data_IF_074336023942
#
_entry.id   IF_074336023942
#
_cell.length_a   1.000
_cell.length_b   1.000
_cell.length_c   1.000
_cell.angle_alpha   90.00
_cell.angle_beta   90.00
_cell.angle_gamma   90.00
#
_symmetry.space_group_name_H-M   'P 1'
#
loop_
_entity.id
_entity.type
_entity.pdbx_description
1 polymer ?
#
# COMPACT_ATOMS: atom_id res chain seq x y z
N UNK A 1 8.22 16.69 -27.52
CA UNK A 1 7.08 17.16 -26.95
C UNK A 1 6.24 16.07 -25.76
N UNK A 2 6.18 16.97 -24.47
CA UNK A 2 6.08 16.02 -23.23
C UNK A 2 4.61 14.98 -23.82
N UNK A 3 4.97 13.98 -23.15
CA UNK A 3 3.60 12.69 -23.26
C UNK A 3 2.31 13.67 -22.17
N UNK A 4 1.05 14.20 -22.45
CA UNK A 4 0.36 14.75 -21.81
C UNK A 4 -0.91 13.95 -21.83
N UNK A 5 -1.69 13.35 -20.81
CA UNK A 5 -2.89 12.76 -21.15
C UNK A 5 -3.75 13.22 -21.61
N UNK A 6 -4.72 12.90 -22.29
CA UNK A 6 -6.49 13.18 -22.86
C UNK A 6 -7.63 12.92 -21.78
N UNK A 7 -6.93 14.10 -20.92
CA UNK A 7 -7.70 14.59 -19.84
C UNK A 7 -9.03 14.66 -20.66
N UNK A 8 -9.53 15.55 -21.77
CA UNK A 8 -10.50 16.01 -22.30
C UNK A 8 -11.44 14.38 -23.18
N UNK A 9 -10.95 13.79 -23.81
CA UNK A 9 -11.77 12.54 -23.70
C UNK A 9 -12.08 11.99 -23.15
N UNK A 10 -11.08 11.72 -21.84
CA UNK A 10 -11.22 10.53 -20.33
C UNK A 10 -12.42 11.37 -19.96
N UNK A 11 -12.53 12.66 -19.74
CA UNK A 11 -14.10 13.48 -18.90
C UNK A 11 -15.61 12.61 -19.66
N UNK A 12 -14.95 13.10 -21.35
CA UNK A 12 -16.23 12.86 -22.21
C UNK A 12 -16.73 11.34 -22.35
N UNK A 13 -15.71 10.27 -21.64
CA UNK A 13 -15.89 8.82 -21.92
C UNK A 13 -17.23 8.86 -20.72
N UNK A 14 -17.53 10.02 -19.26
CA UNK A 14 -18.41 9.56 -18.39
C UNK A 14 -19.75 10.39 -18.78
N UNK A 15 -19.90 10.95 -20.19
CA UNK A 15 -21.38 11.48 -20.50
C UNK A 15 -21.87 11.90 -19.99
N UNK A 16 -21.30 13.24 -18.62
CA UNK A 16 -22.12 13.93 -18.11
C UNK A 16 -23.02 14.97 -19.18
N UNK A 17 -23.42 15.64 -18.17
CA UNK A 17 -24.49 17.13 -18.93
C UNK A 17 -23.69 17.71 -18.99
N UNK A 18 -23.51 18.52 -20.41
CA UNK A 18 -22.75 19.22 -21.22
C UNK A 18 -22.64 20.41 -20.89
N UNK A 19 -23.17 21.22 -19.86
CA UNK A 19 -22.71 22.04 -18.64
C UNK A 19 -21.15 21.66 -17.42
N UNK A 20 -21.65 20.14 -17.07
CA UNK A 20 -20.72 19.90 -16.03
C UNK A 20 -19.35 19.00 -16.93
N UNK A 21 -19.99 18.94 -17.59
CA UNK A 21 -18.47 18.40 -18.72
C UNK A 21 -17.54 19.48 -19.20
N UNK A 22 -18.28 20.21 -19.96
CA UNK A 22 -17.36 21.80 -20.11
C UNK A 22 -16.85 22.60 -19.07
N UNK A 23 -17.56 22.73 -17.78
CA UNK A 23 -16.88 22.84 -16.51
C UNK A 23 -15.52 22.18 -15.69
N UNK A 24 -15.91 21.17 -15.74
CA UNK A 24 -14.36 20.13 -14.95
C UNK A 24 -13.04 19.86 -16.27
N UNK A 25 -13.65 20.01 -17.76
CA UNK A 25 -12.36 20.20 -18.88
C UNK A 25 -11.98 21.55 -18.22
N UNK A 26 -12.87 22.55 -18.30
CA UNK A 26 -12.02 23.93 -17.70
C UNK A 26 -11.09 23.87 -16.48
N UNK A 27 -11.52 23.35 -15.68
CA UNK A 27 -11.22 23.42 -14.44
C UNK A 27 -9.72 22.06 -14.31
N UNK A 28 -10.03 21.42 -15.02
CA UNK A 28 -8.38 20.21 -15.34
C UNK A 28 -7.90 20.79 -16.40
N UNK A 29 -7.99 21.73 -17.01
CA UNK A 29 -7.41 22.42 -18.33
C UNK A 29 -6.41 22.78 -17.61
N UNK A 30 -6.59 23.93 -16.30
CA UNK A 30 -5.19 24.46 -15.61
C UNK A 30 -4.59 23.67 -14.82
N UNK A 31 -5.14 22.86 -14.10
CA UNK A 31 -4.55 22.04 -12.72
C UNK A 31 -4.35 20.46 -12.83
N UNK A 32 -4.38 19.96 -14.05
CA UNK A 32 -4.23 18.75 -14.46
C UNK A 32 -2.63 18.22 -13.76
N UNK A 33 -1.76 18.56 -14.01
CA UNK A 33 -0.23 18.55 -13.48
C UNK A 33 0.07 19.73 -12.13
N UNK A 34 -1.23 20.55 -11.42
CA UNK A 34 -0.26 21.21 -9.98
C UNK A 34 -0.35 20.19 -9.18
N UNK A 35 0.73 20.53 -8.53
CA UNK A 35 1.02 19.88 -6.85
C UNK A 35 0.23 20.54 -5.79
N UNK A 36 -0.47 20.15 -5.29
CA UNK A 36 -1.29 20.70 -4.05
C UNK A 36 -0.38 20.11 -3.00
N UNK A 37 0.24 19.11 -2.53
CA UNK A 37 0.73 18.30 -1.48
C UNK A 37 1.82 18.92 -1.12
N UNK A 38 1.21 19.86 0.37
CA UNK A 38 2.55 20.55 0.80
C UNK A 38 3.79 20.00 1.88
N UNK A 39 3.84 18.78 1.96
CA UNK A 39 4.36 17.88 2.49
C UNK A 39 5.47 17.38 1.35
N UNK A 40 5.28 16.78 -0.03
CA UNK A 40 6.24 16.72 -0.89
C UNK A 40 7.43 17.56 -0.79
N UNK A 41 8.25 16.36 -0.87
CA UNK A 41 9.68 16.84 -1.23
C UNK A 41 10.45 16.91 -2.42
N UNK A 42 9.59 16.39 -3.36
CA UNK A 42 10.38 16.02 -4.85
C UNK A 42 9.74 17.15 -5.69
N UNK A 43 10.69 18.15 -6.33
CA UNK A 43 10.91 18.77 -6.99
C UNK A 43 10.11 18.39 -8.68
N UNK A 44 10.04 17.47 -9.07
CA UNK A 44 9.81 16.69 -9.94
C UNK A 44 8.05 17.09 -9.99
N UNK A 45 7.56 17.42 -11.45
CA UNK A 45 6.38 17.45 -12.32
C UNK A 45 5.22 16.44 -11.51
N UNK A 46 4.08 16.85 -11.57
CA UNK A 46 2.80 15.38 -10.96
C UNK A 46 3.40 14.34 -12.10
N UNK A 47 3.51 13.09 -11.75
CA UNK A 47 3.74 11.62 -13.02
C UNK A 47 2.07 11.62 -13.57
N UNK A 48 2.19 11.52 -14.85
CA UNK A 48 1.15 11.08 -15.63
C UNK A 48 0.15 10.34 -15.13
N UNK A 49 0.35 9.59 -14.44
CA UNK A 49 -0.03 8.32 -14.01
C UNK A 49 -1.09 9.06 -12.93
N UNK A 50 -0.28 9.86 -11.90
CA UNK A 50 -1.11 10.86 -10.30
C UNK A 50 -2.05 11.84 -10.85
N UNK A 51 -1.71 12.39 -12.28
CA UNK A 51 -2.76 13.19 -13.04
C UNK A 51 -3.93 12.42 -13.22
N UNK A 52 -3.41 11.06 -13.92
CA UNK A 52 -4.50 10.66 -14.43
C UNK A 52 -5.84 9.96 -13.65
N UNK A 53 -5.14 9.23 -12.39
CA UNK A 53 -5.98 9.01 -11.08
C UNK A 53 -6.34 10.29 -10.05
N UNK A 54 -6.13 11.24 -10.18
CA UNK A 54 -6.69 12.33 -9.94
C UNK A 54 -8.08 12.14 -10.44
N UNK A 55 -7.47 12.72 -11.90
CA UNK A 55 -8.71 12.91 -12.96
C UNK A 55 -9.83 11.76 -12.84
N UNK A 56 -9.71 10.74 -12.85
CA UNK A 56 -10.93 9.38 -13.27
C UNK A 56 -11.13 9.26 -11.57
N UNK A 57 -10.53 9.54 -10.60
CA UNK A 57 -11.38 9.34 -9.22
C UNK A 57 -12.22 10.26 -8.96
N UNK A 58 -11.80 11.40 -9.44
CA UNK A 58 -13.05 12.81 -9.32
C UNK A 58 -14.06 12.73 -10.20
N UNK A 59 -14.07 12.35 -11.12
CA UNK A 59 -14.79 12.19 -12.20
C UNK A 59 -16.15 10.63 -12.05
N UNK A 60 -15.30 9.69 -10.75
CA UNK A 60 -16.06 8.76 -10.81
C UNK A 60 -17.10 9.10 -9.87
N UNK A 61 -16.36 9.86 -8.88
CA UNK A 61 -16.75 10.41 -7.53
C UNK A 61 -18.32 10.92 -7.97
N UNK A 62 -18.01 12.35 -8.87
CA UNK A 62 -19.09 12.90 -9.60
C UNK A 62 -20.07 11.92 -10.33
N UNK A 63 -19.70 10.92 -10.84
CA UNK A 63 -20.98 9.87 -11.69
C UNK A 63 -21.54 9.10 -10.34
N UNK A 64 -20.82 8.42 -9.56
CA UNK A 64 -21.31 8.11 -8.24
C UNK A 64 -22.75 8.51 -7.78
N UNK A 65 -22.54 10.06 -7.32
CA UNK A 65 -23.49 11.24 -6.53
C UNK A 65 -24.46 11.02 -8.29
N UNK A 66 -24.49 11.76 -8.87
CA UNK A 66 -25.58 11.64 -9.81
C UNK A 66 -26.41 10.42 -10.03
N UNK A 67 -25.69 8.90 -10.03
CA UNK A 67 -26.01 7.91 -10.34
C UNK A 67 -26.94 6.98 -9.66
N UNK A 68 -26.12 7.22 -8.07
CA UNK A 68 -26.29 6.14 -6.84
C UNK A 68 -26.81 7.21 -6.15
N UNK A 69 -26.46 8.43 -5.71
CA UNK A 69 -27.16 9.81 -4.63
C UNK A 69 -28.08 10.65 -5.33
N UNK A 70 -28.77 10.21 -6.60
CA UNK A 70 -29.71 11.27 -6.87
C UNK A 70 -29.65 12.17 -7.45
N UNK A 71 -28.15 12.70 -6.86
CA UNK A 71 -28.07 14.28 -7.33
C UNK A 71 -28.33 14.70 -8.38
N UNK A 72 -28.43 15.66 -8.63
CA UNK A 72 -28.46 16.92 -9.71
C UNK A 72 -27.24 17.31 -9.82
N UNK A 73 -25.79 17.10 -9.92
CA UNK A 73 -25.09 17.80 -10.16
C UNK A 73 -24.41 18.03 -11.72
N UNK A 74 -25.02 19.27 -11.74
CA UNK A 74 -24.87 20.14 -13.09
C UNK A 74 -23.55 20.84 -12.86
N UNK A 75 -22.45 21.01 -12.37
CA UNK A 75 -22.09 22.12 -11.94
C UNK A 75 -20.71 21.46 -10.71
N UNK A 76 -19.46 21.37 -10.92
CA UNK A 76 -18.61 20.96 -9.82
C UNK A 76 -18.61 21.90 -8.69
N UNK A 77 -19.02 23.20 -8.91
CA UNK A 77 -19.51 24.27 -8.29
C UNK A 77 -20.35 23.88 -6.85
N UNK A 78 -21.45 23.20 -7.73
CA UNK A 78 -22.33 22.73 -6.51
C UNK A 78 -22.11 21.37 -5.82
N UNK A 79 -21.43 21.01 -6.15
CA UNK A 79 -20.86 20.31 -4.64
C UNK A 79 -20.75 20.52 -3.13
N UNK A 80 -21.09 20.27 -2.63
CA UNK A 80 -21.47 20.77 -0.89
C UNK A 80 -20.80 19.77 -0.13
N UNK A 81 -20.84 20.09 1.41
CA UNK A 81 -20.60 19.09 2.65
C UNK A 81 -20.88 17.82 2.34
N UNK A 82 -22.16 18.18 2.08
CA UNK A 82 -23.48 16.83 2.47
C UNK A 82 -23.35 15.77 0.85
N UNK A 83 -22.86 16.12 0.15
CA UNK A 83 -22.60 15.30 -0.73
C UNK A 83 -21.28 14.69 -0.37
N UNK A 84 -19.85 14.73 -0.06
CA UNK A 84 -18.74 14.37 0.35
C UNK A 84 -19.41 13.52 1.75
N UNK A 85 -20.22 13.55 2.25
CA UNK A 85 -20.86 12.84 3.64
C UNK A 85 -21.42 11.63 3.05
N UNK A 86 -21.66 11.75 1.97
CA UNK A 86 -23.08 10.83 1.15
C UNK A 86 -22.37 9.68 0.52
N UNK A 87 -20.67 10.10 -0.09
CA UNK A 87 -19.54 9.26 -1.11
C UNK A 87 -18.89 8.71 0.18
N UNK A 88 -18.75 9.30 1.24
CA UNK A 88 -17.94 8.15 2.26
C UNK A 88 -18.67 7.13 2.44
N UNK A 89 -19.92 7.59 3.04
CA UNK A 89 -21.17 6.92 3.59
C UNK A 89 -21.38 5.88 2.87
N UNK A 90 -21.31 5.57 1.61
CA UNK A 90 -21.75 5.04 0.29
C UNK A 90 -20.28 4.13 -0.04
N UNK A 91 -19.31 4.60 0.41
CA UNK A 91 -17.88 3.54 0.31
C UNK A 91 -17.84 3.14 1.45
N UNK A 92 -17.51 3.03 2.68
CA UNK A 92 -18.19 2.65 4.03
C UNK A 92 -19.28 1.58 3.66
N UNK A 93 -20.39 2.09 3.02
CA UNK A 93 -21.50 0.83 2.74
C UNK A 93 -21.37 -0.02 1.52
N UNK A 94 -20.31 0.26 0.82
CA UNK A 94 -19.25 -0.95 -0.56
C UNK A 94 -18.29 -1.54 0.35
N UNK A 95 -17.89 -1.52 1.84
CA UNK A 95 -17.00 -2.11 2.50
C UNK A 95 -15.78 -1.50 1.60
N UNK A 96 -15.31 -0.38 1.44
CA UNK A 96 -14.31 -0.04 1.09
C UNK A 96 -12.88 0.44 2.46
N UNK A 97 -11.86 0.29 1.77
CA UNK A 97 -10.89 0.63 3.10
C UNK A 97 -10.48 1.32 3.50
N UNK A 98 -10.63 1.98 4.68
CA UNK A 98 -9.63 3.17 4.83
C UNK A 98 -8.87 3.77 4.31
N UNK A 99 -8.02 3.07 3.74
CA UNK A 99 -6.67 3.47 2.93
C UNK A 99 -7.57 4.10 1.03
N UNK A 100 -7.91 3.24 0.52
CA UNK A 100 -9.28 3.52 -0.58
C UNK A 100 -9.99 4.76 -0.40
N UNK A 101 -10.05 4.82 0.80
CA UNK A 101 -11.36 6.05 0.72
C UNK A 101 -10.61 7.06 1.37
N UNK A 102 -9.46 7.36 1.94
CA UNK A 102 -8.41 8.56 2.00
C UNK A 102 -7.90 9.21 0.76
N UNK A 103 -7.57 8.07 -0.15
CA UNK A 103 -7.65 8.19 -1.35
C UNK A 103 -8.16 9.26 -2.48
N UNK A 104 -9.17 8.65 -2.03
CA UNK A 104 -10.63 9.37 -2.94
C UNK A 104 -10.64 11.06 -2.37
N UNK A 105 -10.71 11.14 -1.08
CA UNK A 105 -10.34 12.37 -0.51
C UNK A 105 -9.41 12.91 -0.64
N UNK A 106 -8.37 12.47 -0.61
CA UNK A 106 -7.40 13.42 -1.89
C UNK A 106 -7.58 13.97 -2.27
N UNK A 107 -7.96 13.21 -3.51
CA UNK A 107 -7.90 13.18 -4.90
C UNK A 107 -9.32 14.88 -4.92
N UNK A 108 -10.11 14.53 -3.99
CA UNK A 108 -11.33 15.42 -3.90
C UNK A 108 -10.88 16.67 -3.24
N UNK A 109 -9.83 16.74 -2.44
CA UNK A 109 -9.31 18.04 -1.80
C UNK A 109 -8.74 18.13 -2.99
N UNK A 110 -8.40 17.77 -4.10
CA UNK A 110 -7.36 18.12 -5.16
C UNK A 110 -8.47 19.11 -5.97
N UNK A 111 -9.43 18.51 -6.02
CA UNK A 111 -10.55 19.56 -6.96
C UNK A 111 -11.10 20.47 -6.06
N UNK A 112 -11.32 20.20 -4.78
CA UNK A 112 -11.77 21.61 -3.73
C UNK A 112 -11.16 22.67 -3.91
N UNK A 113 -9.81 22.69 -4.16
CA UNK A 113 -8.76 23.15 -4.10
C UNK A 113 -8.52 24.27 -5.51
N UNK A 114 -8.69 23.51 -6.74
CA UNK A 114 -8.61 24.33 -8.00
C UNK A 114 -10.20 25.16 -7.94
N UNK A 115 -11.07 24.68 -7.24
CA UNK A 115 -12.71 25.73 -6.97
C UNK A 115 -12.70 26.74 -5.84
N UNK A 116 -11.36 26.43 -5.37
CA UNK A 116 -10.94 27.74 -4.17
C UNK A 116 -11.88 27.03 -3.27
N UNK A 117 -12.30 26.16 -2.51
CA UNK A 117 -13.43 25.81 -1.59
C UNK A 117 -12.60 24.40 -0.62
N UNK A 118 -11.50 25.13 0.10
CA UNK A 118 -10.23 24.45 0.83
C UNK A 118 -11.24 23.76 2.06
N UNK A 119 -12.44 23.83 2.70
CA UNK A 119 -13.05 23.60 3.52
C UNK A 119 -14.33 22.22 3.31
N UNK A 120 -14.35 22.00 1.90
CA UNK A 120 -15.46 21.20 1.24
C UNK A 120 -15.09 19.83 1.38
N UNK A 121 -13.82 19.39 2.05
CA UNK A 121 -13.46 17.54 2.10
C UNK A 121 -12.95 17.83 3.31
N UNK A 122 -13.13 16.90 4.59
CA UNK A 122 -12.84 16.86 6.06
C UNK A 122 -11.91 15.88 5.69
N UNK A 123 -11.35 15.53 7.37
CA UNK A 123 -10.25 14.24 6.99
C UNK A 123 -11.40 13.35 7.40
N UNK A 124 -11.35 12.16 7.02
CA UNK A 124 -11.78 10.81 7.06
C UNK A 124 -12.30 10.81 8.28
N UNK A 125 -11.78 11.36 9.72
CA UNK A 125 -12.34 10.83 11.08
C UNK A 125 -13.16 12.16 11.45
N UNK A 126 -13.60 13.06 10.67
CA UNK A 126 -14.61 13.77 10.60
C UNK A 126 -15.61 13.41 10.29
N UNK A 127 -16.17 12.07 9.24
CA UNK A 127 -17.09 11.81 8.63
C UNK A 127 -17.90 10.60 9.42
N UNK A 128 -17.36 10.19 10.66
CA UNK A 128 -18.02 8.96 11.14
C UNK A 128 -16.87 8.42 12.33
N UNK A 129 -17.42 8.02 13.15
CA UNK A 129 -16.59 6.58 14.11
C UNK A 129 -15.84 5.38 13.22
N UNK A 130 -14.12 6.08 13.16
CA UNK A 130 -13.26 4.99 12.36
C UNK A 130 -13.19 3.48 13.01
N UNK A 131 -13.16 3.45 14.30
CA UNK A 131 -13.09 2.42 15.30
C UNK A 131 -14.26 1.58 14.82
N UNK A 132 -15.63 1.92 14.84
CA UNK A 132 -16.93 0.88 14.33
C UNK A 132 -16.69 0.64 13.33
N UNK A 133 -16.91 1.65 12.13
CA UNK A 133 -16.64 1.56 10.73
C UNK A 133 -15.36 0.60 10.09
N UNK A 134 -14.30 0.11 10.70
CA UNK A 134 -12.88 -0.33 10.64
C UNK A 134 -12.40 0.45 9.90
N UNK A 135 -12.15 1.84 9.67
CA UNK A 135 -11.34 2.84 8.59
C UNK A 135 -9.97 3.55 9.99
N UNK A 136 -10.00 2.82 10.71
CA UNK A 136 -8.50 2.91 11.03
C UNK A 136 -6.88 2.52 10.16
N UNK A 137 -6.32 3.35 9.89
CA UNK A 137 -5.08 2.96 9.29
C UNK A 137 -3.85 2.82 9.87
N UNK A 138 -3.13 1.38 9.68
CA UNK A 138 -1.68 1.18 10.23
C UNK A 138 -0.61 1.20 9.18
N UNK A 139 0.20 2.50 9.69
CA UNK A 139 1.73 2.30 8.47
C UNK A 139 2.56 1.48 9.10
N UNK A 140 2.51 0.63 10.10
CA UNK A 140 3.64 -0.55 10.94
C UNK A 140 2.95 -1.61 10.12
N UNK A 141 3.67 -2.53 10.03
CA UNK A 141 3.33 -3.95 9.79
C UNK A 141 2.90 -4.35 10.58
N UNK A 142 1.09 -4.65 10.15
CA UNK A 142 0.61 -5.75 11.67
C UNK A 142 0.85 -7.27 11.45
N UNK A 143 0.94 -7.63 10.77
CA UNK A 143 1.09 -9.10 10.52
C UNK A 143 2.01 -8.90 9.31
N UNK A 144 2.66 -9.84 8.96
CA UNK A 144 3.39 -10.57 8.13
C UNK A 144 2.63 -10.93 6.75
N UNK A 145 3.12 -10.44 5.51
CA UNK A 145 2.86 -10.71 3.96
C UNK A 145 3.39 -10.91 3.40
N UNK A 146 4.88 -11.94 4.01
CA UNK A 146 5.68 -12.26 3.20
C UNK A 146 5.19 -13.70 3.00
N UNK A 147 5.57 -14.06 1.35
CA UNK A 147 5.03 -15.43 0.80
C UNK A 147 5.36 -16.59 1.63
N UNK A 148 6.53 -16.67 2.73
CA UNK A 148 7.13 -17.43 3.47
C UNK A 148 5.98 -17.19 4.76
N UNK A 149 5.82 -16.62 5.49
CA UNK A 149 4.91 -16.08 6.34
C UNK A 149 3.45 -16.38 6.04
N UNK A 150 2.59 -16.72 4.92
CA UNK A 150 1.27 -16.87 4.54
C UNK A 150 1.39 -18.63 4.19
N UNK A 151 2.86 -19.43 4.21
CA UNK A 151 2.80 -20.71 3.90
C UNK A 151 2.94 -20.80 2.57
N UNK A 152 3.44 -20.36 1.78
CA UNK A 152 3.36 -20.30 0.21
C UNK A 152 5.26 -20.29 0.19
N UNK A 153 5.35 -21.80 -0.87
CA UNK A 153 6.57 -22.57 -1.19
C UNK A 153 7.25 -21.20 -1.87
N UNK A 154 8.20 -20.41 -2.07
CA UNK A 154 8.13 -19.68 -3.06
C UNK A 154 9.12 -19.81 -4.21
N UNK A 155 9.64 -20.95 -4.29
CA UNK A 155 10.21 -21.49 -5.10
C UNK A 155 9.63 -22.33 -6.06
N UNK A 156 8.56 -23.79 -5.30
CA UNK A 156 7.66 -23.99 -6.07
C UNK A 156 7.00 -23.31 -7.14
N UNK A 157 6.42 -21.99 -5.98
CA UNK A 157 5.14 -21.33 -6.52
C UNK A 157 5.79 -20.82 -7.98
N UNK A 158 6.45 -20.03 -7.53
CA UNK A 158 7.36 -19.43 -8.86
C UNK A 158 7.70 -20.37 -10.04
N UNK A 159 8.53 -21.71 -10.01
CA UNK A 159 8.38 -23.17 -10.93
C UNK A 159 7.05 -23.35 -11.45
N UNK A 160 5.98 -23.15 -10.98
CA UNK A 160 4.40 -23.33 -11.19
C UNK A 160 4.45 -22.22 -12.20
N UNK A 161 4.36 -21.06 -11.60
CA UNK A 161 4.11 -19.61 -12.51
C UNK A 161 4.69 -19.61 -14.01
N UNK A 162 6.50 -20.00 -13.80
CA UNK A 162 6.90 -20.24 -14.92
C UNK A 162 6.94 -20.69 -15.81
N UNK A 163 6.09 -22.16 -15.62
CA UNK A 163 5.49 -23.12 -16.53
C UNK A 163 4.19 -22.52 -17.72
N UNK A 164 4.00 -21.47 -17.02
CA UNK A 164 2.31 -20.96 -17.67
C UNK A 164 3.09 -19.87 -18.32
N UNK A 165 4.31 -18.88 -17.46
CA UNK A 165 4.46 -17.34 -18.21
C UNK A 165 6.19 -17.59 -17.57
N UNK A 166 7.30 -17.59 -18.56
CA UNK A 166 8.28 -17.40 -17.88
C UNK A 166 8.84 -15.78 -17.34
N UNK A 167 8.47 -14.59 -17.94
CA UNK A 167 8.94 -13.77 -18.08
C UNK A 167 7.82 -12.77 -16.41
N UNK A 168 6.94 -13.59 -16.50
CA UNK A 168 6.22 -12.79 -14.78
C UNK A 168 6.99 -13.75 -13.90
N UNK A 169 7.67 -15.46 -13.92
CA UNK A 169 8.43 -16.01 -13.27
C UNK A 169 9.96 -15.42 -12.84
N UNK A 170 10.52 -14.87 -14.08
CA UNK A 170 11.95 -14.05 -13.98
C UNK A 170 11.27 -12.71 -13.07
N UNK A 171 10.65 -12.22 -13.40
CA UNK A 171 10.16 -10.68 -12.82
C UNK A 171 9.61 -11.08 -11.35
N UNK A 172 9.21 -11.96 -10.77
CA UNK A 172 8.68 -13.14 -9.60
C UNK A 172 9.86 -13.08 -8.89
N UNK A 173 10.83 -13.40 -9.38
CA UNK A 173 12.26 -14.08 -9.29
C UNK A 173 12.89 -12.50 -8.73
N UNK A 174 13.43 -12.04 -9.07
CA UNK A 174 13.75 -10.07 -9.43
C UNK A 174 13.71 -9.92 -8.26
N UNK A 175 11.96 -10.06 -7.99
CA UNK A 175 11.40 -8.99 -6.65
C UNK A 175 11.79 -9.92 -5.58
N UNK A 176 11.55 -11.26 -5.55
CA UNK A 176 12.35 -12.35 -4.25
C UNK A 176 14.14 -11.75 -3.50
N UNK A 177 14.79 -11.30 -5.18
CA UNK A 177 16.19 -11.88 -4.51
C UNK A 177 16.85 -10.25 -4.52
N UNK A 178 15.83 -9.51 -4.89
CA UNK A 178 16.41 -7.96 -4.89
C UNK A 178 15.24 -6.77 -4.36
N UNK A 179 14.38 -7.36 -3.62
CA UNK A 179 13.18 -6.40 -3.55
C UNK A 179 12.84 -5.91 -4.20
N UNK A 180 13.01 -6.40 -5.42
CA UNK A 180 11.71 -5.26 -6.46
C UNK A 180 10.47 -5.29 -6.48
N UNK A 181 9.91 -3.48 -6.98
CA UNK A 181 8.29 -3.71 -7.26
C UNK A 181 8.08 -4.11 -8.31
N UNK A 182 7.18 -4.50 -8.50
CA UNK A 182 6.51 -4.92 -9.82
C UNK A 182 7.02 -4.16 -11.26
N UNK A 183 6.62 -3.13 -10.78
CA UNK A 183 7.12 -2.44 -11.95
C UNK A 183 8.44 -1.65 -12.45
N UNK A 184 9.15 -1.97 -10.93
CA UNK A 184 11.12 -2.31 -10.77
C UNK A 184 11.07 -3.23 -11.82
N UNK A 185 10.87 -4.18 -11.39
CA UNK A 185 10.74 -5.55 -12.07
C UNK A 185 10.39 -5.95 -13.55
N UNK A 186 9.06 -5.17 -14.22
CA UNK A 186 9.11 -5.00 -15.21
C UNK A 186 9.66 -4.35 -16.46
N UNK A 187 10.48 -3.12 -15.63
CA UNK A 187 11.16 -1.80 -16.11
C UNK A 187 12.37 -2.32 -16.26
N UNK A 188 13.30 -2.75 -15.72
CA UNK A 188 14.32 -3.57 -15.26
C UNK A 188 14.68 -3.50 -16.51
N UNK A 189 16.54 -3.34 -16.41
CA UNK A 189 17.33 -3.53 -18.09
C UNK A 189 18.46 -4.29 -17.54
N UNK A 190 18.60 -5.83 -17.64
CA UNK A 190 19.22 -6.22 -16.73
C UNK A 190 20.83 -5.83 -17.45
N UNK A 191 21.14 -5.75 -18.69
CA UNK A 191 22.59 -5.49 -19.56
C UNK A 191 23.00 -4.25 -18.87
N UNK A 192 22.21 -3.46 -18.14
CA UNK A 192 23.23 -2.55 -17.74
C UNK A 192 23.10 -1.98 -16.65
N UNK A 193 22.14 -2.29 -15.48
CA UNK A 193 21.60 -2.20 -14.40
C UNK A 193 23.07 -2.74 -13.38
N UNK A 194 23.85 -3.41 -13.67
CA UNK A 194 24.92 -4.11 -12.80
C UNK A 194 26.07 -3.08 -12.90
N UNK A 195 26.58 -2.51 -11.91
CA UNK A 195 27.86 -1.71 -11.48
C UNK A 195 27.92 -1.95 -10.00
N UNK A 196 29.79 -2.46 -10.39
CA UNK A 196 30.53 -1.87 -8.88
C UNK A 196 29.49 -3.33 -7.98
N UNK A 197 29.20 -4.33 -8.45
CA UNK A 197 28.51 -5.35 -7.51
C UNK A 197 26.92 -5.14 -6.34
N UNK A 198 26.73 -4.03 -7.62
CA UNK A 198 25.19 -3.52 -7.15
C UNK A 198 24.22 -3.41 -8.24
N UNK A 199 23.01 -3.51 -8.18
CA UNK A 199 21.85 -3.46 -8.79
C UNK A 199 21.32 -2.04 -9.17
N UNK A 200 21.29 -1.42 -9.68
CA UNK A 200 21.17 -0.20 -9.71
C UNK A 200 19.67 -0.22 -10.51
N UNK A 201 18.65 0.21 -9.33
CA UNK A 201 17.14 0.69 -9.76
C UNK A 201 16.98 1.69 -9.94
N UNK A 202 16.92 2.40 -11.33
CA UNK A 202 16.77 3.36 -11.76
C UNK A 202 15.22 4.10 -12.60
N UNK A 203 15.05 2.92 -12.95
CA UNK A 203 13.41 3.07 -13.77
C UNK A 203 12.70 2.33 -13.11
N UNK A 204 10.90 2.47 -13.28
CA UNK A 204 9.88 2.02 -12.55
C UNK A 204 9.67 2.47 -11.13
N UNK A 205 10.79 3.47 -10.44
CA UNK A 205 11.06 3.85 -9.08
C UNK A 205 9.70 4.45 -8.84
N UNK A 206 9.47 4.32 -7.52
CA UNK A 206 8.30 5.60 -6.97
C UNK A 206 8.73 6.97 -6.48
N UNK A 207 8.37 7.61 -7.56
CA UNK A 207 8.88 9.21 -7.59
C UNK A 207 10.11 9.31 -8.11
N UNK A 208 10.40 8.55 -9.34
CA UNK A 208 11.68 8.53 -9.49
C UNK A 208 13.25 8.59 -8.73
N UNK A 209 12.56 7.87 -7.67
CA UNK A 209 13.78 7.88 -6.31
C UNK A 209 14.95 6.56 -6.59
N UNK A 210 16.05 6.75 -7.37
CA UNK A 210 16.88 5.71 -8.24
C UNK A 210 17.36 5.23 -6.64
N UNK A 211 17.75 3.74 -6.60
CA UNK A 211 18.46 3.18 -5.23
C UNK A 211 19.03 1.98 -6.05
N UNK A 212 20.09 1.50 -5.23
CA UNK A 212 20.98 0.49 -5.12
C UNK A 212 20.69 -0.07 -4.50
N UNK A 213 20.92 -2.14 -4.81
CA UNK A 213 20.68 -2.81 -4.18
C UNK A 213 21.83 -3.91 -4.47
N UNK A 214 22.41 -4.12 -3.00
CA UNK A 214 23.56 -5.20 -3.14
C UNK A 214 23.79 -6.31 -3.40
N UNK A 215 24.35 -6.74 -4.25
CA UNK A 215 24.29 -8.32 -4.47
C UNK A 215 25.22 -8.78 -3.48
N UNK A 216 24.41 -9.94 -2.56
CA UNK A 216 25.05 -10.24 -1.78
C UNK A 216 24.72 -11.66 -1.42
N UNK A 217 24.28 -12.35 -2.45
CA UNK A 217 24.30 -13.78 -2.85
C UNK A 217 24.63 -14.19 -4.29
N UNK A 218 25.96 -13.89 -4.63
CA UNK A 218 25.83 -14.02 -6.52
C UNK A 218 25.57 -15.34 -7.13
N UNK A 219 26.07 -16.02 -6.26
CA UNK A 219 25.56 -17.13 -6.79
C UNK A 219 24.32 -17.68 -7.65
N UNK A 220 23.15 -17.08 -6.63
CA UNK A 220 21.84 -17.07 -6.99
C UNK A 220 21.57 -15.57 -8.02
N UNK A 221 22.04 -14.53 -7.60
CA UNK A 221 21.74 -12.98 -7.86
C UNK A 221 21.54 -13.48 -9.48
N UNK A 222 23.18 -13.43 -9.59
CA UNK A 222 23.68 -13.31 -11.16
C UNK A 222 23.35 -14.07 -12.40
N UNK A 223 23.35 -15.82 -11.89
CA UNK A 223 22.22 -16.08 -12.70
C UNK A 223 20.85 -16.01 -13.17
N UNK A 224 20.50 -15.67 -12.21
CA UNK A 224 18.96 -14.63 -12.35
C UNK A 224 19.29 -13.25 -13.45
N UNK A 225 20.14 -12.40 -12.70
CA UNK A 225 20.34 -11.63 -14.04
C UNK A 225 20.68 -12.16 -15.25
N UNK A 226 21.34 -12.96 -15.75
CA UNK A 226 22.14 -12.96 -17.26
C UNK A 226 20.23 -14.19 -17.15
N UNK A 227 19.34 -14.73 -16.88
CA UNK A 227 18.59 -15.63 -17.57
C UNK A 227 17.35 -13.89 -17.66
N UNK A 228 17.41 -13.05 -16.65
CA UNK A 228 16.39 -11.90 -17.24
C UNK A 228 17.19 -10.92 -18.27
N UNK A 229 18.26 -11.54 -18.54
CA UNK A 229 18.83 -10.07 -19.87
C UNK A 229 18.52 -10.97 -20.85
N UNK A 230 18.55 -12.23 -21.44
CA UNK A 230 18.41 -13.48 -22.35
C UNK A 230 17.20 -12.94 -22.63
N UNK A 231 16.04 -12.91 -22.02
CA UNK A 231 14.39 -12.48 -21.77
C UNK A 231 14.26 -10.78 -21.95
N UNK A 232 15.28 -10.17 -22.04
CA UNK A 232 14.90 -8.49 -22.05
C UNK A 232 15.00 -8.42 -23.57
N UNK A 233 13.46 -7.08 -23.94
CA UNK A 233 13.01 -6.68 -25.11
C UNK A 233 14.50 -5.90 -25.40
N UNK A 234 14.56 -6.99 -26.78
CA UNK A 234 15.45 -5.95 -27.93
C UNK A 234 15.58 -4.49 -27.81
N UNK A 235 14.72 -4.07 -27.95
CA UNK A 235 14.30 -2.76 -28.53
C UNK A 235 14.33 -1.27 -27.04
N UNK A 236 14.09 -2.15 -25.83
CA UNK A 236 13.95 -1.14 -24.50
C UNK A 236 15.13 -1.83 -23.74
N UNK A 237 15.64 -2.76 -23.92
CA UNK A 237 16.61 -3.88 -22.93
C UNK A 237 16.15 -4.16 -21.79
N UNK A 238 14.54 -3.87 -21.22
CA UNK A 238 13.81 -3.85 -20.19
C UNK A 238 13.26 -5.52 -20.34
N UNK A 239 12.44 -5.89 -19.37
CA UNK A 239 12.42 -7.50 -19.18
C UNK A 239 10.34 -6.96 -19.19
N UNK A 240 9.96 -6.28 -19.71
CA UNK A 240 8.67 -5.83 -20.43
C UNK A 240 8.88 -6.63 -21.99
N UNK A 241 7.91 -8.07 -22.24
CA UNK A 241 8.26 -8.21 -23.46
C UNK A 241 7.97 -7.39 -24.88
N UNK A 242 8.44 -8.32 -26.11
CA UNK A 242 7.94 -6.83 -27.30
C UNK A 242 7.09 -6.48 -27.97
N UNK A 243 6.03 -7.57 -27.34
CA UNK A 243 4.66 -7.47 -27.67
C UNK A 243 4.01 -6.55 -26.98
N UNK A 244 4.32 -6.25 -25.99
CA UNK A 244 3.63 -5.53 -25.14
C UNK A 244 4.05 -4.09 -24.69
N UNK A 245 2.66 -3.60 -24.76
CA UNK A 245 3.15 -1.96 -24.18
C UNK A 245 3.10 -2.68 -22.89
N UNK A 246 3.51 -1.13 -21.29
CA UNK A 246 4.12 -1.69 -20.25
C UNK A 246 2.86 -1.84 -19.54
N UNK A 247 1.63 -1.19 -20.08
CA UNK A 247 0.46 -1.17 -19.35
C UNK A 247 -0.47 -2.59 -19.75
N UNK A 248 -0.14 -2.74 -20.76
CA UNK A 248 -0.67 -4.12 -21.01
C UNK A 248 0.16 -5.39 -20.63
N UNK A 249 1.01 -5.22 -20.31
CA UNK A 249 2.19 -6.12 -19.80
C UNK A 249 1.84 -6.29 -18.31
N UNK A 250 1.57 -5.23 -17.68
CA UNK A 250 0.83 -5.20 -16.14
C UNK A 250 -0.32 -5.92 -16.02
N UNK A 251 -1.29 -5.56 -16.67
CA UNK A 251 -2.80 -6.19 -16.52
C UNK A 251 -2.34 -7.75 -16.90
N UNK A 252 -1.54 -8.13 -18.05
CA UNK A 252 -1.59 -9.52 -18.27
C UNK A 252 -0.67 -10.35 -16.91
N UNK A 253 0.46 -9.77 -16.78
CA UNK A 253 1.15 -10.13 -15.11
C UNK A 253 0.54 -10.14 -14.02
N UNK A 254 -0.33 -9.14 -13.78
CA UNK A 254 -1.97 -9.44 -12.39
C UNK A 254 -2.72 -10.67 -13.34
N UNK A 255 -3.27 -10.83 -14.40
CA UNK A 255 -3.78 -12.03 -14.55
C UNK A 255 -3.51 -13.60 -14.65
N UNK A 256 -2.06 -13.57 -15.00
CA UNK A 256 -1.53 -14.73 -14.47
C UNK A 256 -1.43 -14.91 -13.06
N UNK A 257 -0.86 -14.22 -12.10
CA UNK A 257 -1.35 -14.28 -10.69
C UNK A 257 -3.03 -14.74 -10.32
N UNK A 258 -3.74 -14.16 -10.79
CA UNK A 258 -4.96 -14.44 -10.67
C UNK A 258 -5.44 -15.91 -11.13
N UNK A 259 -4.83 -16.74 -11.91
CA UNK A 259 -4.81 -17.78 -12.70
C UNK A 259 -4.42 -18.97 -11.53
N UNK A 260 -2.84 -18.38 -10.93
CA UNK A 260 -2.22 -19.08 -9.98
C UNK A 260 -2.94 -18.93 -8.72
N UNK A 261 -4.11 -17.89 -8.13
CA UNK A 261 -4.44 -17.83 -7.01
C UNK A 261 -3.58 -16.97 -5.94
N UNK A 262 -3.15 -16.15 -6.45
CA UNK A 262 -2.00 -15.25 -5.68
C UNK A 262 -2.92 -13.56 -5.60
N UNK A 263 -3.82 -14.26 -5.32
CA UNK A 263 -4.93 -12.74 -4.56
C UNK A 263 -5.37 -12.51 -3.55
N UNK A 264 -5.02 -11.34 -2.77
CA UNK A 264 -5.02 -11.32 -1.20
C UNK A 264 -6.42 -11.97 -0.66
N UNK A 265 -7.30 -12.30 -1.12
CA UNK A 265 -8.66 -12.69 -0.38
C UNK A 265 -8.54 -14.48 -0.48
N UNK A 266 -7.57 -15.48 -1.48
CA UNK A 266 -7.50 -16.36 -1.33
C UNK A 266 -5.94 -16.70 -0.72
N UNK A 267 -5.03 -16.29 -1.10
CA UNK A 267 -3.51 -16.34 -0.53
C UNK A 267 -3.41 -15.91 0.71
N UNK A 268 -3.68 -14.55 1.25
CA UNK A 268 -3.24 -13.49 1.68
C UNK A 268 -2.59 -12.54 1.34
N UNK A 269 -1.75 -13.42 0.60
CA UNK A 269 -0.74 -12.41 -0.52
C UNK A 269 -1.04 -11.98 -1.81
N UNK A 270 0.37 -10.75 -1.79
CA UNK A 270 0.15 -10.76 -3.52
C UNK A 270 1.60 -10.77 -4.03
N UNK A 271 2.11 -10.02 -4.89
CA UNK A 271 3.53 -10.33 -5.37
C UNK A 271 4.08 -9.17 -4.79
N UNK A 272 3.42 -8.11 -4.10
CA UNK A 272 3.89 -7.40 -3.13
C UNK A 272 4.84 -8.46 -1.95
N UNK A 273 4.25 -9.50 -1.80
CA UNK A 273 4.75 -10.15 -0.62
C UNK A 273 6.46 -10.59 -0.49
N UNK A 274 6.86 -10.66 -1.92
CA UNK A 274 7.62 -11.01 -2.28
C UNK A 274 9.02 -9.99 -1.87
N UNK A 275 8.36 -8.65 -1.88
CA UNK A 275 9.60 -7.53 -1.61
C UNK A 275 9.32 -8.23 0.24
N UNK A 276 8.29 -7.78 0.84
CA UNK A 276 8.35 -8.45 1.62
C UNK A 276 9.51 -9.07 2.27
N UNK A 277 9.31 -9.99 1.69
CA UNK A 277 10.33 -11.09 2.12
C UNK A 277 11.65 -11.12 1.94
N UNK A 278 12.18 -10.28 0.79
CA UNK A 278 13.44 -9.84 0.26
C UNK A 278 14.59 -8.83 2.05
N UNK A 279 12.99 -8.15 2.45
CA UNK A 279 13.68 -6.66 3.08
C UNK A 279 13.62 -7.32 4.49
N UNK A 280 12.99 -8.28 4.74
CA UNK A 280 12.82 -8.87 5.87
C UNK A 280 13.91 -10.02 6.28
N UNK A 281 14.60 -10.80 5.34
CA UNK A 281 15.34 -10.93 5.07
C UNK A 281 16.54 -10.69 5.05
N UNK A 282 16.29 -9.29 4.31
CA UNK A 282 17.81 -8.59 4.46
C UNK A 282 18.17 -8.13 5.83
N UNK A 283 17.03 -7.19 6.38
CA UNK A 283 17.02 -7.59 7.86
C UNK A 283 17.81 -8.50 8.54
N UNK A 284 17.33 -9.60 9.08
CA UNK A 284 18.15 -10.77 9.29
C UNK A 284 19.68 -11.16 9.02
N UNK A 285 19.27 -10.87 7.82
CA UNK A 285 20.92 -11.09 7.39
C UNK A 285 21.96 -9.76 7.69
N UNK A 286 21.62 -8.70 7.94
CA UNK A 286 22.23 -7.49 8.34
C UNK A 286 22.32 -7.18 10.05
N UNK A 287 21.43 -8.24 10.75
CA UNK A 287 21.61 -7.86 12.51
C UNK A 287 21.21 -9.33 13.24
N UNK A 288 21.38 -10.28 12.38
CA UNK A 288 21.59 -11.72 13.06
C UNK A 288 19.95 -12.00 13.84
N UNK A 289 19.07 -11.08 13.53
CA UNK A 289 17.40 -11.19 14.31
C UNK A 289 16.70 -11.29 13.28
N UNK A 290 15.73 -12.22 13.15
CA UNK A 290 13.96 -11.78 12.64
C UNK A 290 13.93 -10.60 12.80
N UNK A 291 13.39 -9.98 11.66
CA UNK A 291 12.14 -8.82 11.91
C UNK A 291 11.55 -8.87 12.88
N UNK A 292 11.04 -7.62 13.38
CA UNK A 292 10.00 -8.05 14.15
C UNK A 292 8.26 -8.81 14.16
N UNK A 293 7.65 -8.27 12.79
CA UNK A 293 7.04 -8.72 12.21
C UNK A 293 7.01 -10.46 12.44
N UNK A 294 8.07 -11.21 12.11
CA UNK A 294 8.22 -12.36 12.01
C UNK A 294 8.10 -13.15 13.65
N UNK A 295 7.98 -12.28 14.78
CA UNK A 295 8.26 -12.22 16.12
C UNK A 295 9.09 -14.02 16.61
N UNK A 296 10.34 -13.52 16.16
CA UNK A 296 11.41 -14.33 16.35
C UNK A 296 12.13 -14.59 18.01
N UNK A 297 12.70 -15.90 18.83
CA UNK A 297 12.60 -15.59 19.92
C UNK A 297 13.52 -14.75 20.42
N UNK A 298 14.95 -14.43 19.71
CA UNK A 298 15.41 -12.96 20.18
C UNK A 298 14.90 -11.34 19.63
N UNK A 299 15.05 -10.55 20.00
CA UNK A 299 15.16 -9.36 20.07
C UNK A 299 16.53 -8.19 19.55
N UNK A 300 16.56 -8.07 18.73
CA UNK A 300 17.92 -7.06 18.33
C UNK A 300 18.34 -6.07 19.31
N UNK A 301 19.29 -5.71 19.99
CA UNK A 301 19.45 -4.67 20.53
C UNK A 301 18.61 -3.27 20.07
N UNK A 302 18.62 -1.84 20.71
CA UNK A 302 17.89 -1.20 20.03
C UNK A 302 19.07 -0.29 19.04
N UNK A 303 20.46 -0.34 19.32
CA UNK A 303 21.47 -0.12 18.25
C UNK A 303 20.90 -0.98 16.86
N UNK A 304 21.27 -1.94 17.24
CA UNK A 304 21.19 -2.92 15.62
C UNK A 304 20.51 -2.91 14.68
N UNK A 305 19.00 -2.65 16.01
CA UNK A 305 17.50 -2.72 15.15
C UNK A 305 17.45 -1.40 14.11
N UNK A 306 18.21 -0.42 14.78
CA UNK A 306 18.05 0.92 14.32
C UNK A 306 19.17 0.80 13.10
N UNK A 307 20.53 -0.08 12.75
CA UNK A 307 21.00 0.10 11.87
C UNK A 307 20.57 -0.56 10.83
N UNK A 308 19.84 -1.90 10.98
CA UNK A 308 19.27 -2.88 10.26
C UNK A 308 17.79 -1.94 9.70
N UNK A 309 17.09 -0.93 10.56
CA UNK A 309 16.34 -0.07 9.42
C UNK A 309 16.53 0.84 8.70
N UNK A 310 17.89 1.17 8.90
CA UNK A 310 18.79 2.28 7.95
C UNK A 310 19.02 0.90 6.89
N UNK A 311 19.64 0.60 6.51
CA UNK A 311 19.70 -0.91 6.02
C UNK A 311 18.82 -1.34 5.16
N UNK A 312 17.65 -1.70 5.51
CA UNK A 312 16.14 -1.55 4.77
C UNK A 312 15.97 -0.65 4.16
N UNK A 313 15.66 1.06 4.68
CA UNK A 313 15.21 1.69 3.93
C UNK A 313 16.35 2.14 2.94
N UNK A 314 17.39 2.00 2.55
CA UNK A 314 18.70 2.67 1.43
C UNK A 314 17.95 1.24 0.31
N UNK A 315 17.82 0.28 1.12
CA UNK A 315 17.33 -1.29 0.06
C UNK A 315 16.45 -0.68 -0.96
N UNK A 316 14.90 -0.34 0.19
CA UNK A 316 13.82 0.03 -0.36
C UNK A 316 13.74 1.10 -1.00
N UNK A 317 14.63 2.32 -1.14
CA UNK A 317 14.61 3.40 -1.45
C UNK A 317 13.85 4.32 -0.89
N UNK A 318 14.04 4.08 0.29
CA UNK A 318 12.72 4.72 1.44
C UNK A 318 13.62 6.06 1.79
N UNK A 319 12.60 7.33 1.72
CA UNK A 319 13.52 8.85 2.59
C UNK A 319 13.88 8.80 3.58
N UNK A 320 13.41 7.86 5.10
CA UNK A 320 13.55 7.86 6.19
C UNK A 320 13.53 6.70 6.23
N UNK A 321 14.36 6.13 7.87
CA UNK A 321 14.31 4.72 8.36
C UNK A 321 13.20 4.08 8.73
N UNK A 322 12.24 4.98 9.17
CA UNK A 322 10.90 4.78 10.06
C UNK A 322 9.92 3.88 9.06
N UNK A 323 10.26 4.49 8.00
CA UNK A 323 9.49 3.68 6.61
C UNK A 323 9.52 2.27 6.73
N UNK A 324 10.35 1.65 6.89
CA UNK A 324 10.86 -0.05 6.95
C UNK A 324 10.10 -0.38 7.96
N UNK A 325 9.24 0.07 8.32
CA UNK A 325 8.17 -0.84 9.66
C UNK A 325 7.47 -1.25 8.75
N UNK A 326 7.01 -0.76 7.86
CA UNK A 326 5.97 -0.89 6.80
C UNK A 326 6.11 -2.72 6.59
N UNK A 327 7.34 -3.01 6.12
CA UNK A 327 7.77 -4.37 6.01
C UNK A 327 8.33 -5.33 7.56
N UNK A 328 9.19 -4.17 8.22
CA UNK A 328 9.31 -4.54 9.59
C UNK A 328 8.38 -5.34 10.90
N UNK A 329 7.77 -4.23 10.81
CA UNK A 329 6.48 -3.60 11.88
C UNK A 329 7.62 -2.90 13.38
N UNK A 330 7.28 -3.38 14.42
CA UNK A 330 8.03 -2.35 15.67
C UNK A 330 7.57 -3.49 16.69
N UNK A 331 8.72 -3.74 17.58
CA UNK A 331 8.36 -4.47 18.75
C UNK A 331 7.39 -3.97 19.73
N UNK A 332 7.29 -2.76 20.03
CA UNK A 332 6.01 -2.19 20.64
C UNK A 332 4.50 -2.73 20.11
N UNK A 333 4.77 -2.60 18.42
CA UNK A 333 3.22 -3.06 17.87
C UNK A 333 3.20 -4.59 17.89
N UNK A 334 4.24 -5.36 18.27
CA UNK A 334 4.25 -6.69 18.08
C UNK A 334 3.79 -7.24 19.27
N UNK A 335 4.27 -6.74 20.69
CA UNK A 335 4.09 -6.48 21.98
C UNK A 335 2.31 -6.67 22.36
N UNK A 336 2.08 -5.23 21.59
CA UNK A 336 0.75 -4.97 21.58
C UNK A 336 -0.53 -5.76 20.99
N UNK A 337 0.23 -6.73 20.06
CA UNK A 337 -0.63 -7.74 18.91
C UNK A 337 -0.25 -9.08 19.74
N UNK A 338 0.66 -9.26 20.58
CA UNK A 338 0.47 -10.59 21.25
C UNK A 338 -0.24 -10.60 22.42
N UNK A 339 -0.46 -9.29 22.61
CA UNK A 339 -1.72 -9.30 24.05
C UNK A 339 -2.60 -10.06 23.96
N UNK A 340 -4.06 -10.69 24.52
CA UNK A 340 -5.13 -10.82 24.51
C UNK A 340 -5.69 -9.72 24.02
N UNK A 341 -6.96 -9.84 23.13
CA UNK A 341 -8.46 -8.78 22.81
C UNK A 341 -9.03 -9.25 23.86
N UNK A 342 -9.60 -8.19 25.06
CA UNK A 342 -10.05 -8.65 26.04
C UNK A 342 -11.38 -7.42 25.80
N UNK A 343 -12.47 -7.71 26.06
CA UNK A 343 -13.98 -7.51 25.86
C UNK A 343 -14.39 -6.56 27.18
N UNK A 344 -15.10 -5.50 27.51
CA UNK A 344 -15.02 -4.99 28.76
C UNK A 344 -15.98 -5.45 29.72
N UNK A 345 -16.94 -6.79 28.59
CA UNK A 345 -17.77 -7.64 29.21
C UNK A 345 -16.68 -8.81 29.66
N UNK A 346 -15.59 -8.72 29.34
CA UNK A 346 -15.03 -10.16 29.54
C UNK A 346 -14.11 -9.64 30.67
N UNK A 347 -13.83 -8.43 30.63
CA UNK A 347 -13.04 -8.10 31.98
C UNK A 347 -13.92 -8.06 33.55
N UNK A 348 -15.16 -7.68 33.03
CA UNK A 348 -16.49 -7.85 34.49
C UNK A 348 -16.73 -9.15 34.96
N UNK A 349 -16.62 -10.46 33.95
CA UNK A 349 -17.00 -11.63 34.28
C UNK A 349 -15.87 -12.15 34.90
N UNK A 350 -14.18 -11.92 34.35
CA UNK A 350 -12.84 -12.44 35.00
C UNK A 350 -13.11 -11.54 36.35
N UNK A 351 -13.39 -10.64 36.67
CA UNK A 351 -13.62 -9.63 37.69
C UNK A 351 -14.42 -10.74 38.62
N UNK A 352 -15.78 -10.72 38.44
CA UNK A 352 -16.32 -11.44 39.21
C UNK A 352 -15.95 -12.85 39.35
N UNK A 353 -15.09 -13.80 38.61
CA UNK A 353 -14.29 -15.23 38.71
C UNK A 353 -13.49 -14.91 39.87
N UNK A 354 -12.75 -13.69 39.96
CA UNK A 354 -11.68 -13.31 40.69
C UNK A 354 -12.28 -12.96 42.19
N UNK A 355 -13.38 -12.95 42.60
CA UNK A 355 -14.04 -12.79 44.02
C UNK A 355 -14.32 -10.83 44.14
N UNK A 356 -14.02 -10.26 42.94
CA UNK A 356 -13.65 -8.96 43.01
C UNK A 356 -11.87 -8.80 43.16
N UNK A 357 -11.22 -9.35 42.99
CA UNK A 357 -9.32 -9.52 43.12
C UNK A 357 -9.56 -9.09 42.01
N UNK A 358 -9.10 -7.97 41.74
CA UNK A 358 -8.63 -7.26 40.18
C UNK A 358 -6.95 -7.57 39.81
N UNK A 359 -6.25 -7.76 40.64
CA UNK A 359 -5.00 -8.60 40.27
C UNK A 359 -5.06 -9.92 39.89
N UNK A 360 -5.86 -10.90 40.28
CA UNK A 360 -6.11 -12.40 40.00
C UNK A 360 -7.25 -11.98 38.50
N UNK A 361 -7.76 -11.25 38.16
CA UNK A 361 -8.52 -11.38 37.47
C UNK A 361 -7.67 -10.68 35.91
N UNK A 362 -6.80 -9.73 36.27
CA UNK A 362 -5.91 -9.21 35.26
C UNK A 362 -5.12 -10.32 34.59
N UNK A 363 -4.28 -10.56 35.89
CA UNK A 363 -3.70 -12.23 35.43
C UNK A 363 -4.22 -12.73 34.65
N UNK A 364 -5.41 -13.84 35.00
CA UNK A 364 -6.62 -14.26 34.51
C UNK A 364 -6.84 -14.15 32.73
N UNK A 365 -6.90 -12.51 32.53
CA UNK A 365 -7.01 -12.36 31.58
C UNK A 365 -5.24 -12.15 30.49
N UNK A 366 -4.43 -12.30 30.90
CA UNK A 366 -3.10 -11.97 30.82
C UNK A 366 -2.76 -10.53 30.44
N UNK A 367 -3.48 -9.63 30.67
CA UNK A 367 -4.00 -8.05 31.10
C UNK A 367 -2.90 -7.47 31.98
N UNK A 368 -2.43 -6.19 31.82
CA UNK A 368 -2.32 -5.31 33.04
C UNK A 368 -3.22 -4.95 34.00
N UNK A 369 -3.35 -4.85 35.11
CA UNK A 369 -4.10 -4.34 36.07
C UNK A 369 -4.50 -2.90 35.63
N UNK A 370 -3.71 -1.69 34.74
CA UNK A 370 -4.41 -0.66 34.61
C UNK A 370 -5.30 -0.75 32.69
N UNK A 371 -4.80 -1.51 32.32
CA UNK A 371 -6.03 -2.18 30.94
C UNK A 371 -7.49 -2.98 31.83
N UNK A 372 -7.27 -3.67 32.86
CA UNK A 372 -8.34 -3.86 33.60
C UNK A 372 -9.34 -3.25 34.09
N UNK A 373 -8.43 -1.77 34.49
CA UNK A 373 -9.70 -0.56 35.22
C UNK A 373 -10.47 0.06 33.86
N UNK A 374 -9.63 0.69 32.97
CA UNK A 374 -10.25 0.96 31.48
C UNK A 374 -11.01 0.01 31.10
N UNK A 375 -10.79 -1.28 31.07
CA UNK A 375 -12.58 -2.44 30.40
C UNK A 375 -13.71 -2.15 31.74
N UNK A 376 -12.97 -2.27 32.84
CA UNK A 376 -14.74 -1.98 33.95
C UNK A 376 -14.86 -0.60 33.92
N UNK A 377 -14.17 0.78 33.76
CA UNK A 377 -14.74 1.71 33.59
C UNK A 377 -15.34 2.03 32.28
N UNK A 378 -15.66 1.79 30.91
CA UNK A 378 -16.28 0.79 29.97
C UNK A 378 -17.21 0.28 30.00
N UNK A 379 -16.96 -0.88 30.53
CA UNK A 379 -18.24 -1.68 30.96
C UNK A 379 -19.07 -0.68 31.67
N UNK A 380 -19.14 0.23 32.66
CA UNK A 380 -19.88 0.65 33.49
C UNK A 380 -20.56 1.62 33.02
N UNK A 381 -19.84 2.51 31.96
CA UNK A 381 -20.42 3.38 30.80
C UNK A 381 -21.47 2.34 30.39
N UNK A 382 -21.56 1.25 30.26
CA UNK A 382 -22.78 0.62 29.43
C UNK A 382 -22.11 -0.03 27.46
N UNK A 383 -20.92 -0.01 27.64
CA UNK A 383 -20.19 -0.64 26.41
C UNK A 383 -19.79 -2.21 27.17
N UNK A 384 -20.13 -2.78 26.61
CA UNK A 384 -20.44 -4.61 26.96
C UNK A 384 -19.31 -5.35 25.45
N UNK A 385 -19.04 -4.71 24.62
CA UNK A 385 -18.82 -5.17 23.08
C UNK A 385 -16.96 -5.65 22.95
#
# INVERSE_FOLDING_TARGET
>A
MGIRIDFRGKIRSYAFPARLEGELIALFEDNVDRVISRSRRSRNALSIKTQEYRLLNVCAAVRELRQEGGYAVESPWSIRNKHVQWLVDNWVRKGQTAGTIENKLTYLRAMAEFMNKPYLVKTLAEYGDRTEHGLVRHYVAQEDKSWSGNGIDIDAKIKEIERTDEWVGVQLRLMWLFGLRVEESAKLQPGVAVRGGMLHVERGTKGGRKREVLIDMPETQYPLLARAASLANPRTGSTTPTDYTLDQWMSHFYEVLRKHGLVRKVTGCTAHGLRHEYLQGLYQRSTGDAAPVKRGARLASREVHEEGQRVVARAAGHSRPTKSNAYLSTYAVQERLSKPVVKPGQAALALAAANGNKSHAALALGISRRSLYRLLDSYAAGDQS
#
